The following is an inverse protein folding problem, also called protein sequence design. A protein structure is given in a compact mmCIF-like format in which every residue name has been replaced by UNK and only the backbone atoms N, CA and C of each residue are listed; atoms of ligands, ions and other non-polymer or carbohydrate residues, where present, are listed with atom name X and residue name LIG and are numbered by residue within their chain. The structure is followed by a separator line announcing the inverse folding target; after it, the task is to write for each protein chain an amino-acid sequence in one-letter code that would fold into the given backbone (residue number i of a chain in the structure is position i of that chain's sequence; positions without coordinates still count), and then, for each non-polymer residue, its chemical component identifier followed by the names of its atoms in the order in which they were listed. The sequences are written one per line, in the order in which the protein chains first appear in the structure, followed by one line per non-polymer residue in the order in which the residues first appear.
data_IF_579871621682
#
_entry.id   IF_579871621682
#
_cell.length_a   1.000
_cell.length_b   1.000
_cell.length_c   1.000
_cell.angle_alpha   90.00
_cell.angle_beta   90.00
_cell.angle_gamma   90.00
#
_symmetry.space_group_name_H-M   'P 1'
#
loop_
_entity.id
_entity.type
_entity.pdbx_description
1 polymer ?
2 water ?
#
# COMPACT_ATOMS: atom_id res chain seq x y z
N UNK A 10 38.46 -15.20 23.00
CA UNK A 10 39.38 -14.07 23.04
C UNK A 10 39.03 -13.05 21.95
N UNK A 11 38.19 -12.07 22.30
CA UNK A 11 37.75 -11.09 21.31
C UNK A 11 38.90 -10.24 20.77
N UNK A 12 39.81 -9.79 21.64
CA UNK A 12 41.00 -9.05 21.19
C UNK A 12 41.79 -9.82 20.13
N UNK A 13 42.07 -11.09 20.40
CA UNK A 13 42.82 -11.93 19.48
C UNK A 13 42.13 -11.92 18.12
N UNK A 14 40.80 -12.06 18.13
CA UNK A 14 40.06 -12.13 16.89
C UNK A 14 40.29 -10.86 16.05
N UNK A 15 40.21 -9.69 16.69
CA UNK A 15 40.43 -8.44 15.95
C UNK A 15 41.84 -8.37 15.38
N UNK A 16 42.84 -8.70 16.18
CA UNK A 16 44.22 -8.65 15.71
C UNK A 16 44.47 -9.62 14.56
N UNK A 17 43.99 -10.86 14.72
CA UNK A 17 44.20 -11.87 13.69
C UNK A 17 43.49 -11.48 12.40
N UNK A 18 42.32 -10.85 12.49
CA UNK A 18 41.60 -10.51 11.27
C UNK A 18 42.38 -9.48 10.45
N UNK A 19 43.21 -8.66 11.10
CA UNK A 19 44.01 -7.65 10.41
C UNK A 19 45.32 -8.20 9.84
N UNK A 20 45.68 -9.45 10.14
CA UNK A 20 46.88 -10.07 9.60
C UNK A 20 46.90 -10.04 8.08
N UNK A 21 48.11 -10.08 7.51
CA UNK A 21 48.26 -10.22 6.07
C UNK A 21 48.06 -11.66 5.60
N UNK A 22 48.15 -12.65 6.50
CA UNK A 22 48.04 -14.03 6.05
C UNK A 22 46.58 -14.39 6.03
N UNK A 23 46.09 -14.73 4.83
CA UNK A 23 44.66 -14.84 4.61
C UNK A 23 44.03 -16.01 5.36
N UNK A 24 44.81 -17.03 5.73
CA UNK A 24 44.24 -18.14 6.47
C UNK A 24 44.03 -17.81 7.93
N UNK A 25 44.96 -17.03 8.52
CA UNK A 25 44.74 -16.47 9.84
C UNK A 25 43.56 -15.51 9.80
N UNK A 26 43.50 -14.65 8.77
CA UNK A 26 42.30 -13.83 8.58
C UNK A 26 41.05 -14.68 8.55
N UNK A 27 41.02 -15.72 7.74
CA UNK A 27 39.82 -16.52 7.65
C UNK A 27 39.45 -17.07 9.01
N UNK A 28 40.42 -17.61 9.75
CA UNK A 28 40.17 -18.09 11.11
C UNK A 28 39.51 -17.01 11.97
N UNK A 29 40.03 -15.78 11.89
CA UNK A 29 39.52 -14.71 12.77
C UNK A 29 38.12 -14.28 12.35
N UNK A 30 37.89 -14.12 11.05
CA UNK A 30 36.59 -13.69 10.56
C UNK A 30 35.55 -14.76 10.84
N UNK A 31 35.95 -16.02 10.69
CA UNK A 31 35.09 -17.15 11.04
C UNK A 31 34.76 -17.15 12.53
N UNK A 32 35.76 -16.86 13.37
CA UNK A 32 35.51 -16.76 14.81
C UNK A 32 34.52 -15.66 15.16
N UNK A 33 34.63 -14.50 14.51
CA UNK A 33 33.67 -13.44 14.81
C UNK A 33 32.28 -13.82 14.34
N UNK A 34 32.19 -14.40 13.15
CA UNK A 34 30.89 -14.86 12.66
C UNK A 34 30.28 -15.87 13.63
N UNK A 35 31.09 -16.82 14.11
CA UNK A 35 30.55 -17.85 14.99
C UNK A 35 30.10 -17.26 16.32
N UNK A 36 30.84 -16.28 16.85
CA UNK A 36 30.39 -15.60 18.06
C UNK A 36 29.04 -14.92 17.84
N UNK A 37 28.80 -14.43 16.62
CA UNK A 37 27.58 -13.66 16.41
C UNK A 37 26.39 -14.49 15.98
N UNK A 38 26.56 -15.47 15.10
CA UNK A 38 25.34 -16.12 14.65
C UNK A 38 25.04 -17.42 15.37
N UNK A 39 25.93 -17.85 16.28
CA UNK A 39 25.72 -19.15 16.90
C UNK A 39 25.02 -19.16 18.26
N UNK A 40 24.83 -18.03 18.94
CA UNK A 40 24.13 -18.15 20.22
C UNK A 40 22.89 -17.29 20.31
N UNK A 41 22.19 -17.46 21.43
CA UNK A 41 20.99 -16.68 21.64
C UNK A 41 21.28 -15.45 22.49
N UNK A 42 22.55 -15.19 22.79
CA UNK A 42 22.99 -13.96 23.44
C UNK A 42 24.29 -13.54 22.76
N UNK A 43 24.27 -13.17 21.48
CA UNK A 43 25.54 -12.81 20.85
C UNK A 43 26.11 -11.50 21.40
N UNK A 44 27.46 -11.36 21.42
CA UNK A 44 28.11 -10.11 21.87
C UNK A 44 28.27 -9.07 20.75
N UNK A 45 27.15 -8.60 20.19
CA UNK A 45 27.24 -7.72 19.03
C UNK A 45 27.97 -6.43 19.38
N UNK A 46 27.53 -5.78 20.46
CA UNK A 46 28.09 -4.50 20.85
C UNK A 46 29.57 -4.62 21.12
N UNK A 47 29.97 -5.70 21.80
CA UNK A 47 31.38 -5.93 22.10
C UNK A 47 32.21 -6.03 20.83
N UNK A 48 31.69 -6.68 19.79
CA UNK A 48 32.46 -6.77 18.56
C UNK A 48 32.55 -5.41 17.88
N UNK A 49 31.50 -4.58 18.00
CA UNK A 49 31.58 -3.24 17.42
C UNK A 49 32.63 -2.42 18.15
N UNK A 50 32.65 -2.49 19.49
CA UNK A 50 33.61 -1.68 20.23
C UNK A 50 35.03 -2.14 19.97
N UNK A 51 35.20 -3.40 19.56
CA UNK A 51 36.53 -3.93 19.24
C UNK A 51 37.15 -3.32 17.99
N UNK A 52 36.36 -2.70 17.11
CA UNK A 52 36.93 -2.16 15.89
C UNK A 52 36.93 -3.11 14.70
N UNK A 53 36.21 -4.24 14.78
CA UNK A 53 36.26 -5.25 13.72
C UNK A 53 35.54 -4.80 12.44
N UNK A 54 34.62 -3.85 12.52
CA UNK A 54 33.76 -3.57 11.38
C UNK A 54 34.52 -3.16 10.12
N UNK A 55 35.43 -2.18 10.15
CA UNK A 55 36.10 -1.77 8.89
C UNK A 55 36.91 -2.87 8.28
N UNK A 56 37.44 -3.76 9.12
CA UNK A 56 38.19 -4.93 8.66
C UNK A 56 37.30 -5.84 7.84
N UNK A 57 36.10 -6.12 8.36
CA UNK A 57 35.14 -6.98 7.67
C UNK A 57 34.72 -6.35 6.35
N UNK A 58 34.53 -5.02 6.37
CA UNK A 58 34.15 -4.34 5.13
C UNK A 58 35.27 -4.46 4.11
N UNK A 59 36.53 -4.34 4.55
CA UNK A 59 37.65 -4.54 3.65
C UNK A 59 37.63 -5.96 3.08
N UNK A 60 37.31 -6.93 3.94
CA UNK A 60 37.24 -8.33 3.52
C UNK A 60 36.20 -8.55 2.44
N UNK A 61 35.11 -7.77 2.45
CA UNK A 61 34.10 -7.97 1.41
C UNK A 61 34.66 -7.77 0.00
N UNK A 62 35.79 -7.07 -0.15
CA UNK A 62 36.39 -6.85 -1.47
C UNK A 62 37.15 -8.05 -2.01
N UNK A 63 37.39 -9.09 -1.20
CA UNK A 63 38.34 -10.14 -1.59
C UNK A 63 37.71 -11.21 -2.48
N UNK A 64 37.56 -10.85 -3.76
CA UNK A 64 37.01 -11.80 -4.72
C UNK A 64 37.94 -12.98 -4.94
N UNK A 65 39.22 -12.84 -4.60
CA UNK A 65 40.19 -13.93 -4.72
C UNK A 65 40.12 -14.94 -3.58
N UNK A 66 39.36 -14.66 -2.54
CA UNK A 66 39.12 -15.60 -1.46
C UNK A 66 37.63 -15.58 -1.16
N UNK A 67 36.82 -16.32 -1.93
CA UNK A 67 35.37 -16.31 -1.67
C UNK A 67 34.96 -16.83 -0.31
N UNK A 68 35.71 -17.74 0.32
CA UNK A 68 35.33 -18.16 1.67
C UNK A 68 35.47 -17.01 2.67
N UNK A 69 36.54 -16.22 2.53
CA UNK A 69 36.73 -15.06 3.40
C UNK A 69 35.67 -13.99 3.15
N UNK A 70 35.35 -13.77 1.88
CA UNK A 70 34.31 -12.82 1.51
C UNK A 70 32.95 -13.24 2.04
N UNK A 71 32.64 -14.54 1.91
CA UNK A 71 31.38 -15.07 2.41
C UNK A 71 31.28 -14.89 3.92
N UNK A 72 32.35 -15.26 4.64
CA UNK A 72 32.30 -15.19 6.10
C UNK A 72 32.15 -13.75 6.57
N UNK A 73 32.87 -12.81 5.94
CA UNK A 73 32.75 -11.41 6.35
C UNK A 73 31.36 -10.89 6.05
N UNK A 74 30.80 -11.27 4.90
CA UNK A 74 29.46 -10.82 4.53
C UNK A 74 28.43 -11.36 5.52
N UNK A 75 28.64 -12.59 6.00
CA UNK A 75 27.72 -13.21 6.94
C UNK A 75 27.80 -12.53 8.31
N UNK A 76 29.02 -12.25 8.76
CA UNK A 76 29.19 -11.50 10.01
C UNK A 76 28.47 -10.15 9.94
N UNK A 77 28.76 -9.36 8.90
CA UNK A 77 28.14 -8.04 8.82
C UNK A 77 26.64 -8.13 8.68
N UNK A 78 26.15 -9.12 7.92
CA UNK A 78 24.72 -9.38 7.83
C UNK A 78 24.11 -9.54 9.21
N UNK A 79 24.75 -10.35 10.05
CA UNK A 79 24.12 -10.65 11.34
C UNK A 79 24.19 -9.45 12.25
N UNK A 80 25.24 -8.64 12.16
CA UNK A 80 25.22 -7.38 12.89
C UNK A 80 24.08 -6.50 12.39
N UNK A 81 23.88 -6.45 11.07
CA UNK A 81 22.85 -5.57 10.54
C UNK A 81 21.45 -6.10 10.79
N UNK A 82 21.33 -7.35 11.22
CA UNK A 82 20.03 -7.94 11.53
C UNK A 82 19.55 -7.58 12.92
N UNK A 83 20.37 -6.88 13.68
CA UNK A 83 20.11 -6.55 15.07
C UNK A 83 19.34 -5.28 15.27
N UNK A 84 19.65 -4.60 16.38
CA UNK A 84 18.97 -3.37 16.74
C UNK A 84 19.32 -2.25 15.76
N UNK A 85 18.53 -1.17 15.83
CA UNK A 85 18.78 0.00 15.00
C UNK A 85 20.20 0.54 15.18
N UNK A 86 20.71 0.55 16.41
CA UNK A 86 22.06 1.05 16.63
C UNK A 86 23.09 0.17 15.94
N UNK A 87 22.84 -1.14 15.91
CA UNK A 87 23.75 -2.08 15.27
C UNK A 87 23.72 -1.93 13.75
N UNK A 88 22.52 -1.79 13.18
CA UNK A 88 22.41 -1.55 11.75
C UNK A 88 23.10 -0.24 11.39
N UNK A 89 22.93 0.79 12.21
CA UNK A 89 23.55 2.08 11.86
C UNK A 89 25.05 2.01 12.03
N UNK A 90 25.56 1.19 12.95
CA UNK A 90 27.00 1.02 13.04
C UNK A 90 27.52 0.39 11.76
N UNK A 91 26.78 -0.56 11.21
CA UNK A 91 27.15 -1.18 9.93
C UNK A 91 27.12 -0.15 8.80
N UNK A 92 26.06 0.67 8.75
CA UNK A 92 25.98 1.68 7.69
C UNK A 92 27.11 2.69 7.79
N UNK A 93 27.43 3.14 9.01
CA UNK A 93 28.50 4.11 9.18
C UNK A 93 29.88 3.55 8.87
N UNK A 94 30.07 2.24 8.89
CA UNK A 94 31.35 1.66 8.48
C UNK A 94 31.50 1.53 6.97
N UNK A 95 30.63 2.15 6.17
CA UNK A 95 30.68 2.08 4.70
C UNK A 95 30.43 0.68 4.13
N UNK A 96 29.63 -0.15 4.81
CA UNK A 96 29.30 -1.49 4.33
C UNK A 96 28.45 -1.47 3.05
N UNK A 97 27.58 -0.47 2.90
CA UNK A 97 26.55 -0.52 1.84
C UNK A 97 27.13 -0.65 0.44
N UNK A 98 28.09 0.17 0.02
CA UNK A 98 28.58 0.03 -1.37
C UNK A 98 29.16 -1.35 -1.62
N UNK A 99 29.76 -1.95 -0.59
CA UNK A 99 30.33 -3.28 -0.74
C UNK A 99 29.25 -4.35 -0.85
N UNK A 100 28.13 -4.20 -0.13
CA UNK A 100 27.01 -5.12 -0.32
C UNK A 100 26.42 -4.98 -1.72
N UNK A 101 26.31 -3.75 -2.23
CA UNK A 101 25.80 -3.59 -3.59
C UNK A 101 26.69 -4.27 -4.59
N UNK A 102 28.00 -4.14 -4.40
CA UNK A 102 28.97 -4.91 -5.17
C UNK A 102 28.69 -6.40 -5.07
N UNK A 103 28.47 -6.90 -3.86
CA UNK A 103 28.31 -8.34 -3.72
C UNK A 103 27.00 -8.83 -4.32
N UNK A 104 26.09 -7.93 -4.68
CA UNK A 104 24.94 -8.37 -5.47
C UNK A 104 25.33 -8.94 -6.84
N UNK A 105 26.54 -8.66 -7.33
CA UNK A 105 26.96 -9.20 -8.61
C UNK A 105 27.95 -10.35 -8.45
N UNK A 106 28.07 -10.87 -7.24
CA UNK A 106 28.95 -12.01 -7.01
C UNK A 106 28.44 -13.22 -7.76
N UNK A 107 29.32 -14.02 -8.36
CA UNK A 107 28.85 -15.28 -8.98
C UNK A 107 28.45 -16.32 -7.96
N UNK A 108 28.72 -16.11 -6.67
CA UNK A 108 28.44 -17.10 -5.64
C UNK A 108 27.10 -16.76 -5.01
N UNK A 109 26.13 -17.67 -5.17
CA UNK A 109 24.76 -17.45 -4.73
C UNK A 109 24.68 -17.08 -3.26
N UNK A 110 25.45 -17.77 -2.40
CA UNK A 110 25.31 -17.55 -0.97
C UNK A 110 25.75 -16.15 -0.58
N UNK A 111 26.74 -15.59 -1.25
CA UNK A 111 27.14 -14.21 -0.95
C UNK A 111 26.03 -13.27 -1.38
N UNK A 112 25.40 -13.54 -2.53
CA UNK A 112 24.29 -12.72 -2.99
C UNK A 112 23.14 -12.74 -1.99
N UNK A 113 22.79 -13.93 -1.50
CA UNK A 113 21.69 -14.04 -0.54
C UNK A 113 22.00 -13.28 0.74
N UNK A 114 23.25 -13.36 1.19
CA UNK A 114 23.62 -12.67 2.41
C UNK A 114 23.62 -11.15 2.21
N UNK A 115 23.97 -10.70 1.00
CA UNK A 115 23.90 -9.27 0.68
C UNK A 115 22.47 -8.76 0.61
N UNK A 116 21.57 -9.52 -0.01
CA UNK A 116 20.16 -9.15 -0.02
C UNK A 116 19.63 -9.01 1.40
N UNK A 117 19.93 -9.98 2.26
CA UNK A 117 19.40 -9.91 3.63
C UNK A 117 19.93 -8.69 4.38
N UNK A 118 21.24 -8.44 4.28
CA UNK A 118 21.80 -7.27 4.96
C UNK A 118 21.19 -5.98 4.42
N UNK A 119 21.05 -5.87 3.11
CA UNK A 119 20.45 -4.67 2.54
C UNK A 119 19.00 -4.51 2.97
N UNK A 120 18.27 -5.61 3.10
CA UNK A 120 16.91 -5.52 3.59
C UNK A 120 16.85 -4.93 4.98
N UNK A 121 17.70 -5.40 5.88
CA UNK A 121 17.71 -4.86 7.24
C UNK A 121 18.09 -3.38 7.26
N UNK A 122 19.07 -3.00 6.44
CA UNK A 122 19.49 -1.60 6.38
C UNK A 122 18.35 -0.75 5.86
N UNK A 123 17.74 -1.15 4.75
CA UNK A 123 16.65 -0.37 4.20
C UNK A 123 15.53 -0.25 5.23
N UNK A 124 15.30 -1.32 6.00
CA UNK A 124 14.20 -1.30 6.94
C UNK A 124 14.45 -0.40 8.13
N UNK A 125 15.70 0.04 8.35
CA UNK A 125 15.97 0.86 9.53
C UNK A 125 15.27 2.23 9.45
N UNK A 126 15.10 2.78 8.24
CA UNK A 126 14.49 4.08 8.06
C UNK A 126 14.66 4.66 6.66
N UNK A 127 14.08 5.85 6.44
CA UNK A 127 13.98 6.39 5.07
C UNK A 127 15.28 6.84 4.43
N UNK A 128 16.23 7.40 5.20
CA UNK A 128 17.43 7.92 4.54
C UNK A 128 18.36 6.79 4.11
N UNK A 129 18.39 5.69 4.86
CA UNK A 129 19.17 4.54 4.42
C UNK A 129 18.59 3.93 3.16
N UNK A 130 17.27 3.70 3.14
CA UNK A 130 16.59 3.28 1.92
C UNK A 130 16.94 4.18 0.74
N UNK A 131 16.90 5.50 0.93
CA UNK A 131 17.11 6.40 -0.21
C UNK A 131 18.58 6.41 -0.64
N UNK A 132 19.49 6.22 0.31
CA UNK A 132 20.90 6.01 -0.01
C UNK A 132 21.08 4.77 -0.87
N UNK A 133 20.48 3.65 -0.44
CA UNK A 133 20.62 2.41 -1.20
C UNK A 133 20.03 2.55 -2.61
N UNK A 134 18.85 3.16 -2.75
CA UNK A 134 18.32 3.41 -4.10
C UNK A 134 19.30 4.25 -4.91
N UNK A 135 19.81 5.32 -4.31
CA UNK A 135 20.68 6.22 -5.06
C UNK A 135 21.94 5.54 -5.55
N UNK A 136 22.36 4.46 -4.90
CA UNK A 136 23.53 3.70 -5.31
C UNK A 136 23.28 2.60 -6.32
N UNK A 137 22.05 2.36 -6.77
CA UNK A 137 21.83 1.47 -7.90
C UNK A 137 21.38 0.07 -7.54
N UNK A 138 20.76 -0.13 -6.38
CA UNK A 138 20.38 -1.46 -5.89
C UNK A 138 19.38 -2.18 -6.80
N UNK A 139 18.51 -1.44 -7.50
CA UNK A 139 17.31 -2.06 -8.06
C UNK A 139 17.67 -3.01 -9.20
N UNK A 140 18.52 -2.59 -10.13
CA UNK A 140 18.86 -3.47 -11.25
C UNK A 140 19.44 -4.79 -10.78
N UNK A 141 20.50 -4.82 -9.96
CA UNK A 141 21.02 -6.12 -9.51
C UNK A 141 20.04 -6.91 -8.65
N UNK A 142 19.24 -6.22 -7.83
CA UNK A 142 18.24 -6.95 -7.06
C UNK A 142 17.26 -7.67 -7.97
N UNK A 143 16.74 -6.98 -8.98
CA UNK A 143 15.73 -7.58 -9.84
C UNK A 143 16.34 -8.63 -10.76
N UNK A 144 17.67 -8.57 -10.98
CA UNK A 144 18.33 -9.56 -11.81
C UNK A 144 18.24 -10.97 -11.22
N UNK A 145 18.03 -11.09 -9.91
CA UNK A 145 17.90 -12.40 -9.27
C UNK A 145 16.62 -13.15 -9.69
N UNK A 146 15.59 -12.45 -10.14
CA UNK A 146 14.29 -13.05 -10.44
C UNK A 146 14.42 -13.91 -11.69
N UNK A 147 14.36 -15.22 -11.53
CA UNK A 147 14.55 -16.16 -12.62
C UNK A 147 13.78 -17.43 -12.29
N UNK A 148 13.56 -18.31 -13.27
CA UNK A 148 12.83 -19.56 -12.97
C UNK A 148 13.48 -20.47 -11.93
N UNK A 149 14.80 -20.51 -11.84
CA UNK A 149 15.52 -21.44 -10.97
C UNK A 149 15.75 -20.92 -9.55
N UNK A 150 15.46 -19.66 -9.27
CA UNK A 150 15.80 -19.08 -7.97
C UNK A 150 15.09 -19.80 -6.84
N UNK A 151 15.77 -20.11 -5.72
CA UNK A 151 15.09 -20.70 -4.55
C UNK A 151 14.06 -19.77 -3.96
N UNK A 152 12.97 -20.36 -3.44
CA UNK A 152 11.84 -19.54 -3.02
C UNK A 152 12.19 -18.67 -1.82
N UNK A 153 12.99 -19.19 -0.89
CA UNK A 153 13.39 -18.38 0.26
C UNK A 153 14.17 -17.13 -0.18
N UNK A 154 15.07 -17.31 -1.15
CA UNK A 154 15.81 -16.17 -1.68
C UNK A 154 14.87 -15.20 -2.37
N UNK A 155 13.96 -15.72 -3.19
CA UNK A 155 13.03 -14.85 -3.91
C UNK A 155 12.17 -14.06 -2.92
N UNK A 156 11.74 -14.71 -1.83
CA UNK A 156 10.97 -14.02 -0.81
C UNK A 156 11.75 -12.85 -0.23
N UNK A 157 13.06 -13.04 -0.02
CA UNK A 157 13.85 -11.93 0.50
C UNK A 157 14.02 -10.82 -0.53
N UNK A 158 14.18 -11.20 -1.81
CA UNK A 158 14.21 -10.20 -2.88
C UNK A 158 12.94 -9.36 -2.89
N UNK A 159 11.78 -10.03 -2.83
CA UNK A 159 10.52 -9.30 -2.90
C UNK A 159 10.27 -8.45 -1.66
N UNK A 160 10.71 -8.92 -0.49
CA UNK A 160 10.58 -8.09 0.70
C UNK A 160 11.38 -6.81 0.55
N UNK A 161 12.61 -6.91 0.05
CA UNK A 161 13.36 -5.68 -0.21
C UNK A 161 12.66 -4.79 -1.24
N UNK A 162 12.07 -5.38 -2.29
CA UNK A 162 11.35 -4.54 -3.25
C UNK A 162 10.19 -3.77 -2.64
N UNK A 163 9.41 -4.44 -1.78
CA UNK A 163 8.33 -3.75 -1.08
C UNK A 163 8.87 -2.60 -0.27
N UNK A 164 9.91 -2.87 0.52
CA UNK A 164 10.46 -1.84 1.40
C UNK A 164 11.08 -0.68 0.63
N UNK A 165 11.57 -0.93 -0.59
CA UNK A 165 12.06 0.16 -1.43
C UNK A 165 10.90 1.01 -1.92
N UNK A 166 9.74 0.39 -2.08
CA UNK A 166 8.52 0.97 -2.62
C UNK A 166 7.62 1.64 -1.58
N UNK A 167 7.79 1.36 -0.28
CA UNK A 167 6.80 1.76 0.71
C UNK A 167 6.90 3.18 1.31
N UNK A 168 8.06 3.76 1.65
CA UNK A 168 7.97 5.11 2.24
C UNK A 168 7.69 6.08 1.09
N UNK A 169 6.44 6.58 1.00
CA UNK A 169 6.02 7.24 -0.24
C UNK A 169 6.34 8.73 -0.25
N UNK A 170 6.24 9.42 0.91
CA UNK A 170 6.47 10.87 0.98
C UNK A 170 7.74 11.30 0.25
N UNK A 171 8.81 10.52 0.27
CA UNK A 171 9.80 10.61 -0.80
C UNK A 171 9.29 9.71 -1.91
N UNK A 172 8.83 10.29 -3.01
CA UNK A 172 8.56 9.50 -4.21
C UNK A 172 9.79 8.85 -4.81
N UNK A 173 9.79 7.53 -4.98
CA UNK A 173 10.94 6.89 -5.60
C UNK A 173 11.09 7.43 -7.01
N UNK A 174 12.30 7.40 -7.56
CA UNK A 174 12.48 7.99 -8.91
C UNK A 174 11.61 7.28 -9.94
N UNK A 175 11.17 8.04 -10.94
CA UNK A 175 10.40 7.47 -12.04
C UNK A 175 11.17 6.34 -12.75
N UNK A 176 12.46 6.53 -13.02
CA UNK A 176 13.25 5.52 -13.71
C UNK A 176 13.35 4.22 -12.91
N UNK A 177 13.39 4.33 -11.59
CA UNK A 177 13.40 3.15 -10.75
C UNK A 177 12.08 2.41 -10.91
N UNK A 178 10.98 3.16 -10.97
CA UNK A 178 9.67 2.58 -11.18
C UNK A 178 9.65 1.82 -12.51
N UNK A 179 10.26 2.39 -13.55
CA UNK A 179 10.30 1.69 -14.83
C UNK A 179 11.07 0.39 -14.72
N UNK A 180 12.09 0.36 -13.87
CA UNK A 180 12.83 -0.89 -13.66
C UNK A 180 12.01 -1.89 -12.83
N UNK A 181 11.28 -1.40 -11.83
CA UNK A 181 10.57 -2.29 -10.92
C UNK A 181 9.32 -2.90 -11.55
N UNK A 182 8.62 -2.16 -12.42
CA UNK A 182 7.34 -2.66 -12.90
C UNK A 182 7.43 -3.96 -13.71
N UNK A 183 8.43 -4.15 -14.59
CA UNK A 183 8.51 -5.45 -15.31
C UNK A 183 8.70 -6.62 -14.37
N UNK A 184 9.41 -6.40 -13.26
CA UNK A 184 9.56 -7.45 -12.28
C UNK A 184 8.23 -7.76 -11.60
N UNK A 185 7.44 -6.72 -11.31
CA UNK A 185 6.13 -6.96 -10.75
C UNK A 185 5.22 -7.69 -11.74
N UNK A 186 5.35 -7.37 -13.03
CA UNK A 186 4.57 -8.08 -14.05
C UNK A 186 4.92 -9.57 -14.06
N UNK A 187 6.18 -9.89 -13.82
CA UNK A 187 6.57 -11.30 -13.71
C UNK A 187 6.02 -11.92 -12.43
N UNK A 188 6.20 -11.24 -11.30
CA UNK A 188 5.90 -11.79 -9.99
C UNK A 188 4.40 -11.93 -9.73
N UNK A 189 3.55 -11.15 -10.40
CA UNK A 189 2.13 -11.24 -10.12
C UNK A 189 1.54 -12.59 -10.53
N UNK A 190 2.25 -13.39 -11.33
CA UNK A 190 1.82 -14.73 -11.70
C UNK A 190 2.39 -15.82 -10.78
N UNK A 191 3.19 -15.45 -9.78
CA UNK A 191 3.73 -16.43 -8.84
C UNK A 191 2.60 -17.02 -8.00
N UNK A 192 2.80 -18.26 -7.52
CA UNK A 192 1.80 -18.87 -6.64
C UNK A 192 2.08 -18.71 -5.15
N UNK A 193 3.29 -18.34 -4.77
CA UNK A 193 3.61 -18.19 -3.36
C UNK A 193 2.87 -16.98 -2.79
N UNK A 194 2.18 -17.17 -1.65
CA UNK A 194 1.35 -16.11 -1.11
C UNK A 194 2.19 -14.90 -0.73
N UNK A 195 3.33 -15.13 -0.07
CA UNK A 195 4.17 -14.01 0.36
C UNK A 195 4.69 -13.21 -0.82
N UNK A 196 5.09 -13.88 -1.91
CA UNK A 196 5.48 -13.15 -3.12
C UNK A 196 4.32 -12.32 -3.65
N UNK A 197 3.10 -12.89 -3.70
CA UNK A 197 1.98 -12.12 -4.23
C UNK A 197 1.66 -10.94 -3.34
N UNK A 198 1.68 -11.16 -2.03
CA UNK A 198 1.40 -10.08 -1.09
C UNK A 198 2.40 -8.95 -1.32
N UNK A 199 3.68 -9.29 -1.43
CA UNK A 199 4.68 -8.25 -1.60
C UNK A 199 4.54 -7.55 -2.94
N UNK A 200 4.38 -8.32 -4.02
CA UNK A 200 4.20 -7.72 -5.34
C UNK A 200 3.03 -6.74 -5.38
N UNK A 201 1.88 -7.16 -4.86
CA UNK A 201 0.68 -6.33 -4.91
C UNK A 201 0.79 -5.14 -3.97
N UNK A 202 1.35 -5.33 -2.78
CA UNK A 202 1.55 -4.17 -1.91
C UNK A 202 2.48 -3.17 -2.57
N UNK A 203 3.54 -3.65 -3.21
CA UNK A 203 4.45 -2.77 -3.93
C UNK A 203 3.70 -2.00 -5.00
N UNK A 204 2.85 -2.69 -5.76
CA UNK A 204 2.04 -2.03 -6.76
C UNK A 204 1.16 -0.96 -6.14
N UNK A 205 0.56 -1.27 -4.98
CA UNK A 205 -0.32 -0.31 -4.33
C UNK A 205 0.44 0.91 -3.84
N UNK A 206 1.71 0.72 -3.46
CA UNK A 206 2.55 1.85 -3.05
C UNK A 206 2.92 2.72 -4.23
N UNK A 207 3.16 2.09 -5.39
CA UNK A 207 3.41 2.85 -6.61
C UNK A 207 2.17 3.60 -7.06
N UNK A 208 1.00 2.97 -6.96
CA UNK A 208 -0.26 3.55 -7.40
C UNK A 208 -0.77 4.64 -6.47
N UNK A 209 -0.17 4.79 -5.28
CA UNK A 209 -0.52 5.87 -4.38
C UNK A 209 0.33 7.11 -4.60
N UNK A 210 1.24 7.10 -5.58
CA UNK A 210 2.21 8.15 -5.74
C UNK A 210 1.70 9.28 -6.63
N UNK A 211 0.56 9.10 -7.29
CA UNK A 211 0.06 10.15 -8.18
C UNK A 211 -0.43 9.59 -9.50
N UNK A 212 -1.12 10.43 -10.30
CA UNK A 212 -1.77 9.94 -11.51
C UNK A 212 -0.75 9.52 -12.57
N UNK A 213 0.45 10.13 -12.58
CA UNK A 213 1.45 9.75 -13.56
C UNK A 213 2.00 8.36 -13.28
N UNK A 214 2.15 8.01 -12.00
CA UNK A 214 2.59 6.66 -11.65
C UNK A 214 1.46 5.66 -11.91
N UNK A 215 0.21 6.07 -11.67
CA UNK A 215 -0.91 5.23 -12.06
C UNK A 215 -0.82 4.93 -13.54
N UNK A 216 -0.52 5.95 -14.35
CA UNK A 216 -0.45 5.72 -15.79
C UNK A 216 0.68 4.76 -16.13
N UNK A 217 1.81 4.88 -15.43
CA UNK A 217 2.90 3.94 -15.67
C UNK A 217 2.47 2.51 -15.37
N UNK A 218 1.75 2.33 -14.26
CA UNK A 218 1.25 0.99 -13.91
C UNK A 218 0.29 0.48 -14.98
N UNK A 219 -0.65 1.33 -15.42
CA UNK A 219 -1.54 0.94 -16.51
C UNK A 219 -0.75 0.53 -17.75
N UNK A 220 0.21 1.36 -18.15
CA UNK A 220 0.96 1.12 -19.37
C UNK A 220 1.82 -0.13 -19.27
N UNK A 221 2.10 -0.62 -18.06
CA UNK A 221 2.86 -1.85 -17.92
C UNK A 221 2.08 -3.07 -18.38
N UNK A 222 0.75 -2.98 -18.48
CA UNK A 222 -0.08 -4.11 -18.83
C UNK A 222 -0.52 -4.99 -17.67
N UNK A 223 -0.22 -4.61 -16.42
CA UNK A 223 -0.43 -5.51 -15.29
C UNK A 223 -1.88 -5.51 -14.79
N UNK A 224 -2.68 -4.49 -15.11
CA UNK A 224 -4.01 -4.37 -14.49
C UNK A 224 -4.91 -5.57 -14.76
N UNK A 225 -4.94 -6.15 -15.96
CA UNK A 225 -5.81 -7.33 -16.15
C UNK A 225 -5.36 -8.55 -15.35
N UNK A 226 -4.11 -8.60 -14.92
CA UNK A 226 -3.60 -9.62 -14.01
C UNK A 226 -3.86 -9.26 -12.55
N UNK A 227 -3.99 -7.96 -12.27
CA UNK A 227 -4.17 -7.48 -10.90
C UNK A 227 -5.62 -7.58 -10.46
N UNK A 228 -6.55 -7.14 -11.32
CA UNK A 228 -7.96 -7.05 -10.97
C UNK A 228 -8.50 -8.39 -10.48
N UNK A 229 -8.18 -9.53 -11.12
CA UNK A 229 -8.79 -10.79 -10.68
C UNK A 229 -8.32 -11.26 -9.31
N UNK A 230 -7.26 -10.69 -8.75
CA UNK A 230 -6.85 -11.03 -7.39
C UNK A 230 -7.82 -10.51 -6.35
N UNK A 231 -8.76 -9.64 -6.72
CA UNK A 231 -9.83 -9.28 -5.82
C UNK A 231 -10.64 -10.48 -5.36
N UNK A 232 -10.65 -11.56 -6.13
CA UNK A 232 -11.35 -12.79 -5.76
C UNK A 232 -10.38 -13.92 -5.40
N UNK A 233 -9.13 -13.62 -5.09
CA UNK A 233 -8.21 -14.65 -4.64
C UNK A 233 -8.74 -15.26 -3.35
N UNK A 234 -8.38 -16.54 -3.11
CA UNK A 234 -8.80 -17.21 -1.88
C UNK A 234 -8.12 -16.65 -0.63
N UNK A 235 -6.91 -16.12 -0.75
CA UNK A 235 -6.16 -15.63 0.40
C UNK A 235 -6.51 -14.17 0.65
N UNK A 236 -7.00 -13.87 1.86
CA UNK A 236 -7.46 -12.51 2.19
C UNK A 236 -6.36 -11.47 2.12
N UNK A 237 -5.11 -11.83 2.42
CA UNK A 237 -4.02 -10.87 2.31
C UNK A 237 -3.84 -10.39 0.87
N UNK A 238 -4.05 -11.29 -0.09
CA UNK A 238 -3.99 -10.91 -1.49
C UNK A 238 -5.15 -10.01 -1.85
N UNK A 239 -6.36 -10.41 -1.43
CA UNK A 239 -7.54 -9.59 -1.66
C UNK A 239 -7.35 -8.16 -1.16
N UNK A 240 -6.83 -8.00 0.05
CA UNK A 240 -6.75 -6.66 0.58
C UNK A 240 -5.65 -5.84 -0.08
N UNK A 241 -4.50 -6.46 -0.40
CA UNK A 241 -3.52 -5.75 -1.21
C UNK A 241 -4.07 -5.31 -2.56
N UNK A 242 -4.79 -6.20 -3.25
CA UNK A 242 -5.30 -5.86 -4.57
C UNK A 242 -6.39 -4.80 -4.51
N UNK A 243 -7.25 -4.89 -3.51
CA UNK A 243 -8.30 -3.89 -3.32
C UNK A 243 -7.68 -2.51 -3.09
N UNK A 244 -6.58 -2.45 -2.33
CA UNK A 244 -5.88 -1.18 -2.18
C UNK A 244 -5.32 -0.69 -3.51
N UNK A 245 -4.70 -1.58 -4.28
CA UNK A 245 -4.02 -1.14 -5.50
C UNK A 245 -5.01 -0.61 -6.54
N UNK A 246 -6.09 -1.36 -6.76
CA UNK A 246 -7.08 -0.87 -7.74
C UNK A 246 -7.87 0.32 -7.20
N UNK A 247 -8.10 0.40 -5.89
CA UNK A 247 -8.76 1.57 -5.36
C UNK A 247 -7.94 2.82 -5.63
N UNK A 248 -6.62 2.69 -5.50
CA UNK A 248 -5.75 3.84 -5.76
C UNK A 248 -5.78 4.18 -7.24
N UNK A 249 -5.81 3.16 -8.12
CA UNK A 249 -5.93 3.47 -9.53
C UNK A 249 -7.21 4.28 -9.79
N UNK A 250 -8.33 3.86 -9.18
CA UNK A 250 -9.59 4.55 -9.45
C UNK A 250 -9.75 5.83 -8.64
N UNK A 251 -8.69 6.26 -7.95
CA UNK A 251 -8.65 7.66 -7.50
C UNK A 251 -8.14 8.58 -8.61
N UNK A 252 -7.72 8.03 -9.75
CA UNK A 252 -7.18 8.80 -10.85
C UNK A 252 -8.29 9.34 -11.74
N UNK A 253 -7.97 9.55 -13.01
CA UNK A 253 -8.94 10.14 -13.92
C UNK A 253 -10.03 9.13 -14.27
N UNK A 254 -11.10 9.64 -14.91
CA UNK A 254 -12.16 8.75 -15.35
C UNK A 254 -11.63 7.69 -16.32
N UNK A 255 -10.72 8.08 -17.23
CA UNK A 255 -10.20 7.11 -18.18
C UNK A 255 -9.36 6.04 -17.49
N UNK A 256 -8.58 6.44 -16.48
CA UNK A 256 -7.80 5.45 -15.74
C UNK A 256 -8.73 4.53 -14.97
N UNK A 257 -9.78 5.08 -14.36
CA UNK A 257 -10.77 4.25 -13.69
C UNK A 257 -11.40 3.29 -14.69
N UNK A 258 -11.67 3.78 -15.91
CA UNK A 258 -12.32 2.94 -16.89
C UNK A 258 -11.42 1.78 -17.29
N UNK A 259 -10.10 1.98 -17.24
CA UNK A 259 -9.19 0.85 -17.46
C UNK A 259 -9.51 -0.28 -16.49
N UNK A 260 -9.76 0.07 -15.23
CA UNK A 260 -10.06 -0.95 -14.22
C UNK A 260 -11.42 -1.57 -14.51
N UNK A 261 -12.40 -0.73 -14.84
CA UNK A 261 -13.75 -1.26 -15.09
C UNK A 261 -13.77 -2.20 -16.29
N UNK A 262 -12.99 -1.90 -17.33
CA UNK A 262 -12.93 -2.75 -18.52
C UNK A 262 -12.40 -4.14 -18.22
N UNK A 263 -11.78 -4.35 -17.06
CA UNK A 263 -11.33 -5.66 -16.61
C UNK A 263 -12.42 -6.42 -15.87
N UNK A 264 -13.66 -5.92 -15.90
CA UNK A 264 -14.78 -6.54 -15.19
C UNK A 264 -14.57 -6.51 -13.69
N UNK A 265 -13.91 -5.44 -13.21
CA UNK A 265 -13.66 -5.31 -11.78
C UNK A 265 -14.93 -5.42 -10.97
N UNK A 266 -16.03 -4.87 -11.48
CA UNK A 266 -17.24 -4.78 -10.68
C UNK A 266 -17.84 -6.13 -10.37
N UNK A 267 -17.57 -7.14 -11.21
CA UNK A 267 -18.08 -8.48 -10.93
C UNK A 267 -17.51 -9.06 -9.65
N UNK A 268 -16.42 -8.50 -9.14
CA UNK A 268 -15.84 -9.00 -7.91
C UNK A 268 -16.46 -8.39 -6.67
N UNK A 269 -17.35 -7.40 -6.81
CA UNK A 269 -17.68 -6.66 -5.61
C UNK A 269 -18.83 -7.20 -4.77
N UNK A 270 -19.79 -7.95 -5.31
CA UNK A 270 -20.83 -8.48 -4.41
C UNK A 270 -20.24 -9.29 -3.28
N UNK A 271 -19.20 -10.07 -3.57
CA UNK A 271 -18.52 -10.90 -2.58
C UNK A 271 -17.61 -10.10 -1.64
N UNK A 272 -17.31 -8.86 -2.00
CA UNK A 272 -16.56 -7.96 -1.12
C UNK A 272 -17.47 -7.12 -0.24
N UNK A 273 -18.63 -6.73 -0.76
CA UNK A 273 -19.57 -5.97 0.05
C UNK A 273 -20.18 -6.86 1.13
N UNK A 274 -20.29 -8.15 0.87
CA UNK A 274 -20.80 -9.12 1.84
C UNK A 274 -19.70 -9.89 2.58
N UNK A 275 -18.43 -9.58 2.32
CA UNK A 275 -17.33 -10.30 2.94
C UNK A 275 -17.45 -10.23 4.47
N UNK A 276 -17.12 -11.32 5.19
CA UNK A 276 -17.12 -11.25 6.67
C UNK A 276 -16.25 -10.15 7.27
N UNK A 277 -15.12 -9.80 6.64
CA UNK A 277 -14.21 -8.81 7.20
C UNK A 277 -14.68 -7.39 6.94
N UNK A 278 -14.89 -6.64 8.01
CA UNK A 278 -15.36 -5.29 7.90
C UNK A 278 -14.39 -4.47 7.09
N UNK A 279 -13.10 -4.77 7.19
CA UNK A 279 -12.11 -3.98 6.47
C UNK A 279 -12.29 -4.13 4.97
N UNK A 280 -12.69 -5.32 4.50
CA UNK A 280 -12.91 -5.50 3.07
C UNK A 280 -14.16 -4.75 2.63
N UNK A 281 -15.24 -4.84 3.41
CA UNK A 281 -16.41 -4.03 3.10
C UNK A 281 -16.04 -2.57 2.95
N UNK A 282 -15.29 -2.04 3.93
CA UNK A 282 -14.96 -0.62 3.94
C UNK A 282 -14.12 -0.23 2.73
N UNK A 283 -13.08 -1.01 2.43
CA UNK A 283 -12.21 -0.70 1.30
C UNK A 283 -12.97 -0.82 -0.02
N UNK A 284 -13.87 -1.79 -0.11
CA UNK A 284 -14.66 -1.96 -1.33
C UNK A 284 -15.60 -0.79 -1.54
N UNK A 285 -16.20 -0.28 -0.46
CA UNK A 285 -17.09 0.86 -0.63
C UNK A 285 -16.28 2.10 -0.97
N UNK A 286 -15.08 2.26 -0.41
CA UNK A 286 -14.19 3.33 -0.83
C UNK A 286 -13.93 3.27 -2.34
N UNK A 287 -13.56 2.08 -2.83
CA UNK A 287 -13.42 1.86 -4.27
C UNK A 287 -14.67 2.32 -5.03
N UNK A 288 -15.84 1.83 -4.61
CA UNK A 288 -17.06 2.16 -5.32
C UNK A 288 -17.33 3.66 -5.26
N UNK A 289 -16.99 4.31 -4.15
CA UNK A 289 -17.20 5.76 -4.07
C UNK A 289 -16.33 6.47 -5.09
N UNK A 290 -15.21 5.87 -5.45
CA UNK A 290 -14.37 6.47 -6.49
C UNK A 290 -14.88 6.12 -7.88
N UNK A 291 -15.66 5.05 -8.00
CA UNK A 291 -16.34 4.81 -9.29
C UNK A 291 -17.51 5.78 -9.47
N UNK A 292 -18.31 5.99 -8.42
CA UNK A 292 -19.50 6.84 -8.56
C UNK A 292 -19.15 8.32 -8.66
N UNK A 293 -17.92 8.70 -8.32
CA UNK A 293 -17.47 10.06 -8.59
C UNK A 293 -17.18 10.31 -10.05
N UNK A 294 -17.31 9.29 -10.89
CA UNK A 294 -17.01 9.39 -12.31
C UNK A 294 -18.20 9.90 -13.10
N UNK A 295 -18.15 9.62 -14.40
CA UNK A 295 -19.18 10.10 -15.31
C UNK A 295 -20.44 9.23 -15.18
N UNK A 296 -21.46 9.64 -15.94
CA UNK A 296 -22.75 8.96 -15.91
C UNK A 296 -22.68 7.47 -16.24
N UNK A 297 -21.76 7.09 -17.12
CA UNK A 297 -21.66 5.69 -17.52
C UNK A 297 -21.06 4.83 -16.41
N UNK A 298 -20.18 5.40 -15.60
CA UNK A 298 -19.56 4.67 -14.51
C UNK A 298 -20.56 4.50 -13.36
N UNK A 299 -21.33 5.57 -13.10
CA UNK A 299 -22.46 5.46 -12.18
C UNK A 299 -23.38 4.34 -12.63
N UNK A 300 -23.72 4.33 -13.94
CA UNK A 300 -24.62 3.29 -14.44
C UNK A 300 -23.97 1.92 -14.30
N UNK A 301 -22.65 1.84 -14.43
CA UNK A 301 -21.97 0.56 -14.23
C UNK A 301 -22.20 0.06 -12.81
N UNK A 302 -22.15 0.98 -11.84
CA UNK A 302 -22.40 0.57 -10.46
C UNK A 302 -23.85 0.12 -10.30
N UNK A 303 -24.78 0.84 -10.90
CA UNK A 303 -26.19 0.45 -10.83
C UNK A 303 -26.41 -0.92 -11.46
N UNK A 304 -25.87 -1.12 -12.68
CA UNK A 304 -26.11 -2.33 -13.43
C UNK A 304 -25.45 -3.55 -12.81
N UNK A 305 -24.41 -3.38 -12.00
CA UNK A 305 -23.86 -4.51 -11.26
C UNK A 305 -24.67 -4.86 -10.03
N UNK A 306 -25.81 -4.20 -9.81
CA UNK A 306 -26.70 -4.52 -8.70
C UNK A 306 -26.03 -4.29 -7.35
N UNK A 307 -25.16 -3.28 -7.27
CA UNK A 307 -24.37 -3.04 -6.07
C UNK A 307 -25.01 -1.99 -5.16
N UNK A 308 -25.94 -1.18 -5.69
CA UNK A 308 -26.50 -0.08 -4.91
C UNK A 308 -27.24 -0.57 -3.67
N UNK A 309 -28.07 -1.61 -3.72
CA UNK A 309 -28.73 -2.05 -2.50
C UNK A 309 -27.75 -2.51 -1.43
N UNK A 310 -26.63 -3.10 -1.82
CA UNK A 310 -25.63 -3.53 -0.86
C UNK A 310 -24.94 -2.32 -0.23
N UNK A 311 -24.65 -1.30 -1.03
CA UNK A 311 -24.08 -0.06 -0.50
C UNK A 311 -25.04 0.56 0.50
N UNK A 312 -26.32 0.64 0.15
CA UNK A 312 -27.27 1.28 1.05
C UNK A 312 -27.42 0.47 2.33
N UNK A 313 -27.40 -0.86 2.21
CA UNK A 313 -27.41 -1.71 3.40
C UNK A 313 -26.21 -1.39 4.30
N UNK A 314 -25.03 -1.23 3.71
CA UNK A 314 -23.85 -0.93 4.53
C UNK A 314 -23.93 0.48 5.10
N UNK A 315 -24.54 1.40 4.35
CA UNK A 315 -24.78 2.75 4.84
C UNK A 315 -25.62 2.71 6.10
N UNK A 316 -26.55 1.77 6.17
CA UNK A 316 -27.46 1.64 7.31
C UNK A 316 -26.88 0.82 8.45
N UNK A 317 -26.27 -0.33 8.18
CA UNK A 317 -25.94 -1.30 9.21
C UNK A 317 -24.45 -1.58 9.35
N UNK A 318 -23.60 -0.94 8.56
CA UNK A 318 -22.18 -1.15 8.68
C UNK A 318 -21.52 -0.43 9.83
N UNK A 319 -20.27 -0.83 10.07
CA UNK A 319 -19.34 -0.13 10.96
C UNK A 319 -19.09 1.29 10.45
N UNK A 320 -18.74 2.19 11.39
CA UNK A 320 -18.68 3.60 11.04
C UNK A 320 -17.74 3.88 9.87
N UNK A 321 -16.61 3.18 9.78
CA UNK A 321 -15.70 3.45 8.66
C UNK A 321 -16.35 3.11 7.33
N UNK A 322 -17.11 2.02 7.32
CA UNK A 322 -17.83 1.65 6.11
C UNK A 322 -18.96 2.61 5.86
N UNK A 323 -19.67 3.02 6.93
CA UNK A 323 -20.74 4.00 6.76
C UNK A 323 -20.22 5.28 6.13
N UNK A 324 -19.05 5.77 6.57
CA UNK A 324 -18.48 6.99 5.99
C UNK A 324 -18.17 6.80 4.53
N UNK A 325 -17.60 5.65 4.18
CA UNK A 325 -17.32 5.40 2.77
C UNK A 325 -18.60 5.32 1.96
N UNK A 326 -19.64 4.68 2.50
CA UNK A 326 -20.90 4.61 1.76
C UNK A 326 -21.54 5.97 1.60
N UNK A 327 -21.40 6.84 2.61
CA UNK A 327 -21.89 8.21 2.49
C UNK A 327 -21.21 8.93 1.34
N UNK A 328 -19.88 8.82 1.26
CA UNK A 328 -19.18 9.33 0.08
C UNK A 328 -19.68 8.71 -1.22
N UNK A 329 -19.92 7.40 -1.25
CA UNK A 329 -20.35 6.78 -2.51
C UNK A 329 -21.72 7.30 -2.96
N UNK A 330 -22.63 7.48 -2.01
CA UNK A 330 -23.95 8.02 -2.33
C UNK A 330 -23.84 9.47 -2.77
N UNK A 331 -23.19 10.29 -1.96
CA UNK A 331 -23.11 11.70 -2.31
C UNK A 331 -22.39 11.87 -3.65
N UNK A 332 -21.32 11.10 -3.88
CA UNK A 332 -20.58 11.28 -5.12
C UNK A 332 -21.43 10.89 -6.31
N UNK A 333 -22.33 9.92 -6.12
CA UNK A 333 -23.21 9.56 -7.22
C UNK A 333 -24.00 10.78 -7.69
N UNK A 334 -24.39 11.65 -6.74
CA UNK A 334 -25.21 12.80 -7.09
C UNK A 334 -24.45 13.87 -7.86
N UNK A 335 -23.12 13.76 -7.95
CA UNK A 335 -22.33 14.78 -8.64
C UNK A 335 -22.65 14.79 -10.13
N UNK A 336 -22.50 13.64 -10.79
CA UNK A 336 -22.79 13.53 -12.23
C UNK A 336 -23.96 12.61 -12.55
N UNK A 337 -24.55 11.94 -11.57
CA UNK A 337 -25.67 11.06 -11.88
C UNK A 337 -26.84 11.81 -12.49
N UNK A 338 -27.58 11.11 -13.35
CA UNK A 338 -28.79 11.62 -13.98
C UNK A 338 -29.98 11.53 -13.02
N UNK A 339 -31.04 12.31 -13.32
CA UNK A 339 -32.23 12.23 -12.48
C UNK A 339 -32.72 10.80 -12.28
N UNK A 340 -32.71 9.98 -13.33
CA UNK A 340 -33.24 8.63 -13.18
C UNK A 340 -32.36 7.75 -12.32
N UNK A 341 -31.05 8.02 -12.29
CA UNK A 341 -30.16 7.22 -11.44
C UNK A 341 -30.35 7.60 -9.97
N UNK A 342 -30.50 8.90 -9.71
CA UNK A 342 -30.81 9.34 -8.35
C UNK A 342 -32.19 8.83 -7.95
N UNK A 343 -33.17 8.90 -8.86
CA UNK A 343 -34.48 8.33 -8.58
C UNK A 343 -34.38 6.86 -8.22
N UNK A 344 -33.49 6.12 -8.90
CA UNK A 344 -33.29 4.73 -8.54
C UNK A 344 -32.80 4.64 -7.10
N UNK A 345 -31.86 5.51 -6.74
CA UNK A 345 -31.41 5.57 -5.34
C UNK A 345 -32.60 5.77 -4.40
N UNK A 346 -33.47 6.72 -4.75
CA UNK A 346 -34.61 7.05 -3.91
C UNK A 346 -35.49 5.83 -3.73
N UNK A 347 -35.74 5.11 -4.83
CA UNK A 347 -36.57 3.91 -4.80
C UNK A 347 -35.96 2.84 -3.93
N UNK A 348 -34.63 2.78 -3.85
CA UNK A 348 -33.95 1.81 -3.01
C UNK A 348 -33.83 2.27 -1.55
N UNK A 349 -34.53 3.32 -1.16
CA UNK A 349 -34.70 3.68 0.27
C UNK A 349 -33.38 4.20 0.87
N UNK A 350 -32.63 4.96 0.07
CA UNK A 350 -31.40 5.59 0.56
C UNK A 350 -31.65 6.64 1.64
N UNK A 351 -32.82 7.27 1.65
CA UNK A 351 -32.99 8.53 2.38
C UNK A 351 -32.86 8.32 3.88
N UNK A 352 -33.54 7.35 4.51
CA UNK A 352 -33.47 7.25 5.97
C UNK A 352 -32.05 6.99 6.45
N UNK A 353 -31.33 5.99 5.91
CA UNK A 353 -29.99 5.75 6.42
C UNK A 353 -29.03 6.87 6.06
N UNK A 354 -29.25 7.55 4.93
CA UNK A 354 -28.42 8.68 4.58
C UNK A 354 -28.60 9.80 5.61
N UNK A 355 -29.86 10.12 5.92
CA UNK A 355 -30.16 11.17 6.88
C UNK A 355 -29.74 10.81 8.30
N UNK A 356 -29.67 9.50 8.63
CA UNK A 356 -29.27 9.11 9.98
C UNK A 356 -27.84 9.51 10.30
N UNK A 357 -27.02 9.80 9.29
CA UNK A 357 -25.64 10.21 9.51
C UNK A 357 -25.50 11.70 9.77
N UNK A 358 -26.59 12.47 9.73
CA UNK A 358 -26.50 13.91 9.93
C UNK A 358 -26.08 14.28 11.35
N UNK A 359 -26.19 13.37 12.30
CA UNK A 359 -25.94 13.70 13.69
C UNK A 359 -24.57 13.24 14.19
N UNK A 360 -23.74 12.66 13.32
CA UNK A 360 -22.48 12.12 13.79
C UNK A 360 -21.49 13.26 14.05
N UNK A 361 -20.45 12.94 14.80
CA UNK A 361 -19.39 13.88 15.17
C UNK A 361 -18.36 14.11 14.08
N UNK A 362 -18.31 13.28 13.04
CA UNK A 362 -17.39 13.51 11.94
C UNK A 362 -18.01 14.56 11.03
N UNK A 363 -17.52 15.80 11.13
CA UNK A 363 -18.11 16.91 10.39
C UNK A 363 -17.99 16.70 8.88
N UNK A 364 -16.94 16.00 8.44
CA UNK A 364 -16.76 15.75 7.01
C UNK A 364 -17.92 14.90 6.48
N UNK A 365 -18.31 13.88 7.23
CA UNK A 365 -19.42 13.04 6.84
C UNK A 365 -20.71 13.86 6.79
N UNK A 366 -20.92 14.72 7.79
CA UNK A 366 -22.12 15.56 7.82
C UNK A 366 -22.17 16.43 6.57
N UNK A 367 -21.04 17.05 6.22
CA UNK A 367 -20.99 17.88 5.02
C UNK A 367 -21.29 17.08 3.76
N UNK A 368 -20.70 15.88 3.65
CA UNK A 368 -20.94 15.03 2.49
C UNK A 368 -22.43 14.71 2.36
N UNK A 369 -23.06 14.37 3.48
CA UNK A 369 -24.46 14.00 3.46
C UNK A 369 -25.31 15.20 3.05
N UNK A 370 -25.05 16.37 3.63
CA UNK A 370 -25.81 17.56 3.25
C UNK A 370 -25.60 17.89 1.78
N UNK A 371 -24.38 17.74 1.27
CA UNK A 371 -24.14 17.96 -0.16
C UNK A 371 -25.00 17.03 -1.00
N UNK A 372 -25.08 15.76 -0.62
CA UNK A 372 -25.88 14.83 -1.39
C UNK A 372 -27.37 15.11 -1.32
N UNK A 373 -27.87 15.45 -0.13
CA UNK A 373 -29.27 15.83 0.03
C UNK A 373 -29.60 17.08 -0.78
N UNK A 374 -28.71 18.07 -0.75
CA UNK A 374 -28.90 19.29 -1.52
C UNK A 374 -28.98 18.96 -3.01
N UNK A 375 -28.06 18.13 -3.50
CA UNK A 375 -28.05 17.79 -4.90
C UNK A 375 -29.32 17.05 -5.30
N UNK A 376 -29.77 16.13 -4.45
CA UNK A 376 -30.99 15.38 -4.69
C UNK A 376 -32.18 16.32 -4.80
N UNK A 377 -32.30 17.25 -3.85
CA UNK A 377 -33.44 18.16 -3.86
C UNK A 377 -33.41 19.08 -5.08
N UNK A 378 -32.23 19.59 -5.44
CA UNK A 378 -32.15 20.47 -6.60
C UNK A 378 -32.49 19.72 -7.89
N UNK A 379 -32.20 18.43 -7.96
CA UNK A 379 -32.41 17.64 -9.18
C UNK A 379 -33.85 17.20 -9.41
N UNK A 380 -34.68 17.11 -8.36
CA UNK A 380 -36.07 16.63 -8.47
C UNK A 380 -37.06 17.75 -8.78
N UNK A 381 -37.06 18.16 -10.06
CA UNK A 381 -37.85 19.32 -10.49
C UNK A 381 -39.27 19.30 -9.91
N UNK A 382 -40.06 18.27 -10.24
CA UNK A 382 -41.43 18.21 -9.73
C UNK A 382 -41.59 17.45 -8.42
N UNK A 383 -40.81 16.38 -8.22
CA UNK A 383 -40.86 15.53 -7.03
C UNK A 383 -40.18 16.15 -5.82
N UNK A 384 -39.69 17.38 -5.89
CA UNK A 384 -38.99 17.94 -4.72
C UNK A 384 -39.87 17.90 -3.48
N UNK A 385 -41.19 17.98 -3.65
CA UNK A 385 -42.08 17.96 -2.50
C UNK A 385 -42.18 16.55 -1.92
N UNK A 386 -42.28 15.55 -2.79
CA UNK A 386 -42.26 14.15 -2.36
C UNK A 386 -40.97 13.82 -1.60
N UNK A 387 -39.82 14.24 -2.15
CA UNK A 387 -38.54 13.93 -1.51
C UNK A 387 -38.43 14.70 -0.20
N UNK A 388 -38.89 15.95 -0.17
CA UNK A 388 -38.86 16.70 1.08
C UNK A 388 -39.70 16.01 2.15
N UNK A 389 -40.83 15.43 1.73
CA UNK A 389 -41.67 14.70 2.68
C UNK A 389 -40.96 13.47 3.20
N UNK A 390 -40.26 12.74 2.33
CA UNK A 390 -39.47 11.59 2.78
C UNK A 390 -38.40 12.00 3.78
N UNK A 391 -37.71 13.10 3.51
CA UNK A 391 -36.70 13.61 4.45
C UNK A 391 -37.36 13.97 5.78
N UNK A 392 -38.53 14.59 5.75
CA UNK A 392 -39.22 14.93 6.99
C UNK A 392 -39.60 13.67 7.76
N UNK A 393 -40.14 12.67 7.06
CA UNK A 393 -40.71 11.49 7.71
C UNK A 393 -39.68 10.77 8.57
N UNK A 394 -38.42 10.71 8.12
CA UNK A 394 -37.38 9.98 8.82
C UNK A 394 -36.60 10.83 9.81
N UNK A 395 -37.04 12.07 10.07
CA UNK A 395 -36.34 12.94 10.99
C UNK A 395 -35.22 13.75 10.37
N UNK A 396 -35.02 13.64 9.06
CA UNK A 396 -33.93 14.35 8.41
C UNK A 396 -34.08 15.85 8.52
N UNK A 397 -35.32 16.33 8.45
CA UNK A 397 -35.61 17.76 8.55
C UNK A 397 -35.23 18.35 9.91
N UNK A 398 -35.60 17.68 11.00
CA UNK A 398 -35.23 18.19 12.30
C UNK A 398 -33.71 18.26 12.47
N UNK A 399 -33.02 17.26 11.92
CA UNK A 399 -31.57 17.20 11.97
C UNK A 399 -30.92 18.32 11.18
N UNK A 400 -31.46 18.60 9.99
CA UNK A 400 -31.00 19.73 9.18
C UNK A 400 -31.25 21.05 9.91
N UNK A 401 -32.42 21.20 10.52
CA UNK A 401 -32.71 22.41 11.28
C UNK A 401 -31.68 22.60 12.39
N UNK A 402 -31.31 21.52 13.08
CA UNK A 402 -30.32 21.65 14.15
C UNK A 402 -28.95 22.04 13.61
N UNK A 403 -28.60 21.55 12.42
CA UNK A 403 -27.32 21.89 11.79
C UNK A 403 -27.18 23.36 11.41
N UNK A 404 -28.27 24.13 11.35
CA UNK A 404 -28.13 25.58 11.18
C UNK A 404 -27.30 26.25 12.28
N UNK A 405 -27.16 25.62 13.45
CA UNK A 405 -26.36 26.15 14.53
C UNK A 405 -24.99 25.49 14.64
N UNK A 406 -24.58 24.73 13.63
CA UNK A 406 -23.28 24.07 13.72
C UNK A 406 -22.17 25.11 13.64
N UNK A 407 -21.08 24.81 14.35
CA UNK A 407 -19.86 25.64 14.35
C UNK A 407 -19.32 25.88 12.94
N UNK A 408 -19.40 24.87 12.08
CA UNK A 408 -18.64 24.82 10.83
C UNK A 408 -19.47 25.52 9.77
N UNK A 409 -18.89 26.55 9.14
CA UNK A 409 -19.67 27.42 8.25
C UNK A 409 -20.18 26.69 7.02
N UNK A 410 -19.40 25.78 6.43
CA UNK A 410 -19.91 25.12 5.24
C UNK A 410 -21.13 24.27 5.59
N UNK A 411 -21.18 23.73 6.82
CA UNK A 411 -22.36 22.97 7.22
C UNK A 411 -23.54 23.89 7.47
N UNK A 412 -23.37 24.90 8.33
CA UNK A 412 -24.57 25.66 8.70
C UNK A 412 -25.07 26.47 7.50
N UNK A 413 -24.16 26.98 6.66
CA UNK A 413 -24.59 27.64 5.44
C UNK A 413 -25.40 26.70 4.56
N UNK A 414 -24.90 25.47 4.36
CA UNK A 414 -25.62 24.57 3.46
C UNK A 414 -26.96 24.14 4.06
N UNK A 415 -27.03 24.04 5.39
CA UNK A 415 -28.30 23.69 6.03
C UNK A 415 -29.31 24.82 5.86
N UNK A 416 -28.85 26.06 6.01
CA UNK A 416 -29.73 27.20 5.78
C UNK A 416 -30.22 27.21 4.34
N UNK A 417 -29.29 27.01 3.39
CA UNK A 417 -29.67 27.05 1.98
C UNK A 417 -30.71 25.99 1.67
N UNK A 418 -30.52 24.78 2.22
CA UNK A 418 -31.46 23.69 1.97
C UNK A 418 -32.83 24.06 2.56
N UNK A 419 -32.83 24.61 3.77
CA UNK A 419 -34.08 24.94 4.45
C UNK A 419 -34.81 26.06 3.72
N UNK A 420 -34.05 27.03 3.20
CA UNK A 420 -34.63 28.14 2.46
C UNK A 420 -35.22 27.68 1.13
N UNK A 421 -34.55 26.77 0.43
CA UNK A 421 -35.00 26.40 -0.91
C UNK A 421 -36.13 25.38 -0.88
N UNK A 422 -36.14 24.47 0.09
CA UNK A 422 -37.05 23.31 0.03
C UNK A 422 -37.97 23.11 1.21
N UNK A 423 -37.80 23.84 2.32
CA UNK A 423 -38.69 23.61 3.45
C UNK A 423 -39.23 24.91 4.05
N UNK A 424 -39.45 25.92 3.22
CA UNK A 424 -39.87 27.24 3.68
C UNK A 424 -41.12 27.69 2.92
#
# INVERSE_FOLDING_TARGET
SGDYRVQNTSLEAIVQNASSDNQGIQLSAVQAARKLLSSDRNPPIDDLIKSGILPILVHCLERDDNPSLQFEAAWALTNIASGTSEQTQAVVQSNAVPLFLRLLHSPHQNVCEQAVWALGNIIGDGPQCRDYVISLGVVKPLLSFISPSIPITFLRNVTWVMVNLCRHKDPPPPMETIQEILPALCVLIHHTDVNILVDTVWALSYLTDAGNEQIQMVIDSGIVPHLVPLLSHQEVKVQTAALRAVGNIVTGTDEQTQVVLNCDALSHFPALLTHPKEKINKEAVWFLSNITAGNQQQVQAVIDANLVPMIIHLLDKGDFGTQKEAAWAISNLTISGRKDQVAYLIQQNVIPPFCNLLTVKDAQVVQVVLDGLSNILKMAEDEAETIGNLIEECGGLEKIEQLQNHENEDIYKLAYEIIDQFFSSDDIDEDPSLVPEAIQGGTFGFNSSANVPTEGFQF
#
